data_IF_414062211353
#
_entry.id   IF_414062211353
#
_cell.length_a   1.000
_cell.length_b   1.000
_cell.length_c   1.000
_cell.angle_alpha   90.00
_cell.angle_beta   90.00
_cell.angle_gamma   90.00
#
_symmetry.space_group_name_H-M   'P 1'
#
loop_
_entity.id
_entity.type
_entity.pdbx_description
1 polymer ?
#
# COMPACT_ATOMS: atom_id res chain seq x y z
N UNK A 1 6.51 -15.53 6.08
CA UNK A 1 5.51 -15.22 5.87
C UNK A 1 5.36 -14.38 4.28
N UNK A 2 6.86 -14.12 3.86
CA UNK A 2 7.34 -13.75 1.93
C UNK A 2 6.21 -14.99 1.29
N UNK A 3 7.07 -16.07 1.71
CA UNK A 3 6.48 -17.24 0.50
C UNK A 3 4.62 -17.08 0.17
N UNK A 4 4.42 -17.42 1.78
CA UNK A 4 2.65 -17.24 1.90
C UNK A 4 1.80 -15.86 1.14
N UNK A 5 2.69 -14.80 0.87
CA UNK A 5 1.97 -13.65 0.32
C UNK A 5 2.13 -13.95 -0.94
N UNK A 6 3.15 -14.40 -1.35
CA UNK A 6 3.68 -14.91 -2.88
C UNK A 6 2.48 -15.63 -3.46
N UNK A 7 2.08 -16.95 -2.84
CA UNK A 7 1.26 -18.15 -3.35
C UNK A 7 -0.28 -17.38 -2.85
N UNK A 8 -0.55 -16.15 -2.07
CA UNK A 8 -2.13 -15.42 -2.70
C UNK A 8 -1.96 -14.62 -3.70
N UNK A 9 -0.55 -14.36 -3.93
CA UNK A 9 -0.59 -12.92 -5.33
C UNK A 9 -0.59 -13.73 -6.51
N UNK A 10 0.12 -15.33 -6.34
CA UNK A 10 -0.25 -15.88 -7.70
C UNK A 10 -1.88 -16.84 -7.70
N UNK A 11 -2.51 -16.75 -6.78
CA UNK A 11 -3.74 -17.43 -6.39
C UNK A 11 -4.63 -16.33 -6.78
N UNK A 12 -4.55 -14.83 -6.55
CA UNK A 12 -5.02 -13.39 -6.81
C UNK A 12 -5.01 -13.35 -8.12
N UNK A 13 -4.26 -14.27 -8.87
CA UNK A 13 -3.90 -14.24 -10.45
C UNK A 13 -3.18 -13.16 -10.55
N UNK A 14 -2.08 -12.66 -9.79
CA UNK A 14 -0.85 -11.28 -10.07
C UNK A 14 0.20 -12.56 -10.36
N UNK A 15 0.89 -13.03 -11.27
CA UNK A 15 1.26 -14.18 -11.75
C UNK A 15 2.91 -13.14 -12.42
N UNK A 16 2.42 -11.63 -12.65
CA UNK A 16 3.95 -11.03 -13.26
C UNK A 16 5.09 -10.55 -12.49
N UNK A 17 6.14 -10.66 -12.49
CA UNK A 17 7.25 -10.43 -11.80
C UNK A 17 7.55 -9.48 -10.81
N UNK A 18 7.04 -8.17 -10.98
CA UNK A 18 7.15 -6.94 -10.68
C UNK A 18 6.08 -6.99 -9.24
N UNK A 19 5.11 -7.81 -8.83
CA UNK A 19 4.48 -7.87 -7.86
C UNK A 19 5.52 -8.80 -6.52
N UNK A 20 6.47 -9.62 -7.35
CA UNK A 20 7.45 -10.30 -6.43
C UNK A 20 8.24 -9.71 -6.27
N UNK A 21 8.84 -8.59 -6.78
CA UNK A 21 9.69 -7.02 -7.08
C UNK A 21 9.73 -6.39 -5.85
N UNK A 22 7.98 -6.12 -5.58
CA UNK A 22 7.46 -5.11 -5.25
C UNK A 22 7.60 -5.63 -3.75
N UNK A 23 7.26 -6.72 -3.64
CA UNK A 23 7.68 -7.41 -1.78
C UNK A 23 9.17 -7.33 -2.01
N UNK A 24 10.11 -7.75 -2.24
CA UNK A 24 11.28 -8.23 -2.02
C UNK A 24 12.00 -7.28 -1.79
N UNK A 25 11.76 -5.76 -2.21
CA UNK A 25 11.41 -4.26 -2.22
C UNK A 25 11.25 -3.56 -0.89
N UNK A 26 10.07 -4.02 -0.63
CA UNK A 26 9.76 -3.81 0.54
C UNK A 26 10.45 -4.24 1.66
N UNK A 27 10.17 -5.68 1.59
CA UNK A 27 11.42 -6.59 2.99
C UNK A 27 13.19 -5.39 2.89
N UNK A 28 13.50 -5.67 1.56
CA UNK A 28 14.83 -4.56 1.83
C UNK A 28 14.74 -3.26 2.47
N UNK A 29 13.86 -2.60 2.09
CA UNK A 29 13.85 -1.19 2.66
C UNK A 29 13.37 -1.41 3.73
N UNK A 30 12.58 -2.07 4.37
CA UNK A 30 12.35 -2.06 5.97
C UNK A 30 14.04 -2.52 6.99
N UNK A 31 14.43 -3.59 5.93
CA UNK A 31 15.66 -4.64 6.72
C UNK A 31 16.34 -3.26 6.38
N UNK A 32 17.11 -2.60 5.59
CA UNK A 32 18.28 -1.87 5.61
C UNK A 32 17.41 -0.64 6.07
N UNK A 33 16.86 0.01 6.70
CA UNK A 33 16.66 1.13 7.37
C UNK A 33 16.41 0.92 8.97
N UNK A 34 16.92 -0.17 9.20
CA UNK A 34 16.33 -0.61 10.65
C UNK A 34 15.17 -0.42 11.39
N UNK A 35 13.97 -0.86 10.09
CA UNK A 35 12.96 -1.47 10.42
C UNK A 35 12.71 -2.98 10.27
N UNK A 36 13.85 -3.76 9.94
CA UNK A 36 13.68 -5.38 9.99
C UNK A 36 13.38 -5.98 11.27
N UNK A 37 13.37 -7.34 11.33
CA UNK A 37 13.13 -8.21 11.97
C UNK A 37 13.05 -7.91 13.41
N UNK A 38 14.46 -7.29 13.86
CA UNK A 38 15.08 -7.49 14.76
C UNK A 38 14.57 -5.60 15.52
N UNK A 39 13.49 -5.02 14.88
CA UNK A 39 13.26 -3.63 15.32
C UNK A 39 11.90 -3.78 16.30
N UNK A 40 12.52 -3.59 17.55
CA UNK A 40 11.58 -3.34 18.88
C UNK A 40 10.05 -2.70 18.69
N UNK A 41 9.99 -2.03 18.03
CA UNK A 41 8.73 -1.45 17.51
C UNK A 41 7.74 -2.36 17.21
N UNK A 42 6.36 -1.67 17.24
CA UNK A 42 5.20 -2.34 16.07
C UNK A 42 5.66 -2.62 15.13
N UNK A 43 5.51 -0.88 14.65
CA UNK A 43 5.43 -0.86 13.07
C UNK A 43 6.87 -1.55 12.33
N UNK A 44 7.86 -3.20 12.21
CA UNK A 44 8.51 -3.45 11.58
C UNK A 44 8.18 -4.45 10.15
N UNK A 45 9.18 -5.11 9.95
CA UNK A 45 8.73 -5.76 8.85
C UNK A 45 7.87 -6.96 8.86
N UNK A 46 7.65 -7.54 9.53
CA UNK A 46 6.75 -8.88 10.60
C UNK A 46 5.28 -7.48 10.31
N UNK A 47 5.13 -7.09 11.08
CA UNK A 47 3.88 -6.11 11.08
C UNK A 47 3.42 -5.85 9.41
N UNK A 48 4.40 -5.71 8.62
CA UNK A 48 4.13 -4.92 7.40
C UNK A 48 3.84 -6.02 6.53
N UNK A 49 4.30 -7.27 6.49
CA UNK A 49 4.00 -8.25 5.48
C UNK A 49 2.96 -9.50 6.32
N UNK A 50 2.40 -9.32 7.71
CA UNK A 50 0.99 -9.47 8.38
C UNK A 50 -0.15 -9.06 7.77
N UNK A 51 -0.29 -7.52 7.91
CA UNK A 51 -0.93 -6.60 7.14
C UNK A 51 -1.50 -7.14 5.66
N UNK A 52 0.37 -7.13 4.79
CA UNK A 52 -0.32 -7.52 3.76
C UNK A 52 -0.92 -8.91 3.46
N UNK A 53 -0.12 -9.66 3.94
CA UNK A 53 -0.99 -11.10 4.65
C UNK A 53 -2.50 -11.36 4.27
N UNK A 54 -3.06 -10.52 5.23
CA UNK A 54 -4.49 -10.76 6.02
C UNK A 54 -5.09 -10.08 5.07
N UNK A 55 -4.51 -8.83 3.96
CA UNK A 55 -5.16 -8.28 3.14
C UNK A 55 -5.75 -9.05 2.36
N UNK A 56 -4.70 -9.54 1.83
CA UNK A 56 -4.91 -10.34 0.42
C UNK A 56 -5.71 -11.75 0.71
N UNK A 57 -5.25 -12.01 1.92
CA UNK A 57 -6.08 -13.57 2.62
C UNK A 57 -7.86 -13.21 2.39
N UNK A 58 -7.95 -11.88 2.99
CA UNK A 58 -9.04 -11.36 3.37
C UNK A 58 -10.29 -10.91 1.72
N UNK A 59 -9.61 -10.10 1.23
CA UNK A 59 -10.19 -10.27 -0.14
C UNK A 59 -10.13 -11.52 -0.94
N UNK A 60 -9.56 -12.45 -0.89
CA UNK A 60 -9.45 -13.44 -1.88
C UNK A 60 -10.49 -14.37 -1.12
N UNK A 61 -10.74 -14.53 0.22
CA UNK A 61 -11.86 -15.65 0.71
C UNK A 61 -13.26 -14.93 -0.02
N UNK A 62 -13.11 -13.05 0.00
CA UNK A 62 -14.01 -12.84 0.21
C UNK A 62 -14.91 -13.01 -1.72
N UNK A 63 -13.71 -13.86 -2.79
CA UNK A 63 -13.87 -14.28 -4.12
C UNK A 63 -14.60 -14.84 -4.76
N UNK A 64 -15.52 -15.88 -3.05
CA UNK A 64 -16.79 -16.69 -3.35
C UNK A 64 -17.97 -15.67 -3.30
N UNK A 65 -18.24 -14.59 -3.30
CA UNK A 65 -18.96 -13.61 -3.36
C UNK A 65 -19.02 -12.61 -4.56
N UNK A 66 -17.56 -12.66 -5.18
CA UNK A 66 -17.30 -11.56 -6.65
C UNK A 66 -16.89 -10.29 -5.82
N UNK A 67 -16.99 -10.15 -4.86
CA UNK A 67 -17.03 -8.93 -4.33
C UNK A 67 -15.68 -7.72 -5.25
N UNK A 68 -14.27 -8.25 -5.18
CA UNK A 68 -13.55 -8.03 -5.83
C UNK A 68 -12.96 -7.97 -7.07
N UNK A 69 -12.76 -7.35 -8.11
CA UNK A 69 -12.31 -7.53 -9.44
C UNK A 69 -10.71 -8.15 -9.14
N UNK A 70 -10.06 -8.77 -9.70
CA UNK A 70 -7.98 -8.65 -9.93
C UNK A 70 -7.58 -7.08 -10.14
N UNK A 71 -8.30 -6.03 -10.60
CA UNK A 71 -7.30 -5.36 -10.56
C UNK A 71 -7.70 -4.66 -9.42
N UNK A 72 -8.67 -4.54 -8.55
CA UNK A 72 -8.78 -4.19 -7.47
C UNK A 72 -7.86 -4.47 -6.00
N UNK A 73 -8.06 -6.17 -6.23
CA UNK A 73 -6.05 -6.68 -5.58
C UNK A 73 -5.05 -6.14 -6.00
N UNK A 74 -4.73 -5.97 -6.96
CA UNK A 74 -3.49 -5.15 -7.16
C UNK A 74 -3.27 -3.92 -6.54
N UNK A 75 -4.25 -2.90 -6.14
CA UNK A 75 -4.20 -1.92 -5.60
C UNK A 75 -3.88 -1.73 -4.31
N UNK A 76 -4.82 -3.32 -4.10
CA UNK A 76 -4.95 -3.28 -2.32
C UNK A 76 -3.26 -3.98 -2.05
N UNK A 77 -3.24 -4.94 -2.61
CA UNK A 77 -1.25 -5.09 -2.09
C UNK A 77 -0.77 -4.62 -2.21
N UNK A 78 -0.34 -3.13 -3.43
CA UNK A 78 0.24 -2.50 -3.24
C UNK A 78 0.13 -1.74 -2.18
N UNK A 79 -1.05 -0.98 -1.86
CA UNK A 79 -1.35 -0.38 -0.59
C UNK A 79 -0.87 -0.78 0.71
N UNK A 80 -1.14 -1.90 0.95
CA UNK A 80 -1.00 -2.48 2.50
C UNK A 80 0.71 -3.34 2.30
N UNK A 81 1.32 -3.14 1.26
CA UNK A 81 2.86 -3.43 1.23
C UNK A 81 3.54 -2.10 1.64
N UNK A 82 2.95 -0.95 1.56
CA UNK A 82 3.99 0.14 1.30
C UNK A 82 3.24 1.45 2.86
N UNK A 83 1.72 1.09 3.49
CA UNK A 83 1.02 1.85 3.92
C UNK A 83 1.56 2.57 4.95
N UNK A 84 2.76 2.02 5.83
CA UNK A 84 3.27 2.40 7.14
C UNK A 84 4.93 2.09 6.90
N UNK A 85 5.05 2.48 5.70
CA UNK A 85 6.67 2.50 5.92
C UNK A 85 7.11 4.31 5.50
N UNK A 86 7.07 4.63 6.81
CA UNK A 86 7.68 5.83 7.04
C UNK A 86 9.24 6.18 7.22
N UNK A 87 10.01 6.08 5.94
CA UNK A 87 11.64 6.03 6.68
C UNK A 87 12.17 7.45 7.37
N UNK A 88 11.28 8.19 7.39
CA UNK A 88 11.98 9.42 9.19
C UNK A 88 12.12 9.36 10.27
N UNK A 89 10.88 8.07 10.23
CA UNK A 89 10.56 7.31 11.92
C UNK A 89 10.98 8.21 13.19
N UNK A 90 10.30 9.08 12.80
CA UNK A 90 10.65 10.28 14.45
C UNK A 90 9.79 9.72 15.67
N UNK A 91 8.59 8.94 15.64
CA UNK A 91 8.02 8.12 16.63
C UNK A 91 7.73 6.97 15.66
N UNK A 92 7.21 5.74 17.03
CA UNK A 92 7.08 4.51 16.40
C UNK A 92 5.27 4.20 15.53
N UNK A 93 4.74 5.06 15.27
CA UNK A 93 3.39 5.12 14.55
C UNK A 93 3.97 6.04 13.41
N UNK A 94 3.94 5.70 12.08
CA UNK A 94 4.38 6.07 11.09
C UNK A 94 3.75 7.40 10.92
N UNK A 95 4.03 8.86 10.25
CA UNK A 95 3.51 9.89 9.77
C UNK A 95 3.06 9.85 8.11
N UNK A 96 1.55 9.91 8.09
CA UNK A 96 0.99 9.61 7.06
C UNK A 96 1.36 10.25 5.61
N UNK A 97 1.79 11.69 5.79
CA UNK A 97 2.28 12.60 5.17
C UNK A 97 4.04 12.36 4.81
N UNK A 98 4.74 11.19 5.56
CA UNK A 98 5.86 10.82 5.22
C UNK A 98 5.81 9.23 4.26
N UNK A 99 5.13 8.44 4.28
CA UNK A 99 4.56 7.24 3.82
C UNK A 99 4.12 7.92 2.57
N UNK A 100 3.56 9.05 1.99
CA UNK A 100 2.81 9.56 0.88
C UNK A 100 4.03 10.62 -0.27
N UNK A 101 4.82 10.62 0.60
CA UNK A 101 6.00 11.40 0.20
C UNK A 101 6.54 10.59 -0.10
N UNK A 102 7.24 9.42 0.48
CA UNK A 102 8.23 8.44 0.24
C UNK A 102 7.41 7.98 -1.09
N UNK A 103 6.50 7.47 -1.12
CA UNK A 103 5.58 6.40 -2.35
C UNK A 103 5.61 7.46 -3.52
N UNK A 104 5.92 8.74 -3.45
CA UNK A 104 5.94 9.95 -4.56
C UNK A 104 6.98 9.97 -5.06
N UNK A 105 7.69 9.78 -4.34
CA UNK A 105 9.47 10.21 -4.75
C UNK A 105 10.86 9.31 -4.73
N UNK A 106 10.04 7.97 -4.33
CA UNK A 106 10.94 6.57 -4.44
C UNK A 106 11.25 6.21 -6.11
N UNK A 107 12.08 6.07 -6.59
CA UNK A 107 12.29 6.13 -7.69
C UNK A 107 12.04 4.51 -8.01
N UNK A 108 12.62 3.69 -7.57
CA UNK A 108 12.46 2.20 -7.59
C UNK A 108 11.15 1.94 -7.89
N UNK A 109 10.29 2.21 -6.55
CA UNK A 109 9.05 2.60 -6.01
C UNK A 109 8.18 2.83 -7.33
N UNK A 110 8.27 3.67 -7.80
CA UNK A 110 7.73 4.20 -8.97
C UNK A 110 7.56 3.30 -10.30
N UNK A 111 8.86 2.80 -10.48
CA UNK A 111 9.21 1.63 -11.49
C UNK A 111 8.22 0.69 -11.51
N UNK A 112 8.22 0.15 -10.20
CA UNK A 112 7.79 -1.01 -10.10
C UNK A 112 5.99 -0.96 -9.70
N UNK A 113 5.15 0.20 -9.65
CA UNK A 113 4.25 0.82 -9.81
C UNK A 113 3.90 0.83 -11.99
N UNK A 114 4.40 1.27 -12.04
CA UNK A 114 4.47 1.60 -13.20
C UNK A 114 4.18 0.83 -14.21
N UNK A 115 5.00 -0.58 -13.76
CA UNK A 115 5.63 -1.79 -14.79
C UNK A 115 4.37 -2.82 -14.21
N UNK A 116 3.41 -3.12 -13.34
CA UNK A 116 2.75 -3.21 -12.55
C UNK A 116 1.20 -2.56 -13.29
N UNK A 117 1.32 -1.34 -13.78
CA UNK A 117 0.14 -0.33 -14.62
C UNK A 117 -0.86 -0.05 -13.43
N UNK A 118 0.07 0.73 -12.29
CA UNK A 118 -0.91 0.78 -11.23
C UNK A 118 -1.14 2.45 -10.69
N UNK A 119 -1.99 3.28 -11.02
CA UNK A 119 -2.00 4.22 -10.57
C UNK A 119 -1.86 5.01 -9.14
N UNK A 120 -0.51 5.43 -8.87
CA UNK A 120 0.56 5.87 -7.40
C UNK A 120 -0.90 6.56 -6.71
N UNK A 121 -2.02 7.23 -7.55
CA UNK A 121 -2.95 8.05 -6.58
C UNK A 121 -3.71 7.03 -6.05
N UNK A 122 -4.41 6.25 -6.60
CA UNK A 122 -5.63 5.34 -6.31
C UNK A 122 -4.66 4.49 -4.79
N UNK A 123 -2.90 4.27 -4.93
CA UNK A 123 -2.59 3.67 -3.71
C UNK A 123 -2.82 4.91 -2.37
N UNK A 124 -2.50 6.08 -2.94
CA UNK A 124 -2.29 7.13 -2.19
C UNK A 124 -4.09 7.56 -1.43
N UNK A 125 -4.61 7.19 -1.75
CA UNK A 125 -6.24 7.16 -1.26
C UNK A 125 -6.55 6.06 -0.49
N UNK A 126 -6.34 4.76 -0.59
CA UNK A 126 -6.53 3.78 0.28
C UNK A 126 -5.62 3.91 1.05
N UNK A 127 -4.12 4.43 1.29
CA UNK A 127 -3.46 4.45 2.48
C UNK A 127 -4.17 5.49 3.68
N UNK A 128 -4.28 6.91 2.60
CA UNK A 128 -5.30 7.95 3.50
C UNK A 128 -6.41 7.87 3.76
N UNK A 129 -7.59 6.76 3.57
CA UNK A 129 -8.38 5.73 3.68
C UNK A 129 -8.24 5.15 5.41
N UNK A 130 -6.94 4.89 5.84
CA UNK A 130 -6.66 4.13 7.12
C UNK A 130 -6.46 5.07 8.25
N UNK A 131 -6.03 6.40 7.72
CA UNK A 131 -5.84 7.54 8.86
C UNK A 131 -6.77 7.37 10.45
N UNK A 132 -6.31 7.23 11.24
CA UNK A 132 -6.98 6.88 12.89
C UNK A 132 -6.51 8.11 13.75
N UNK A 133 -7.26 8.58 14.26
CA UNK A 133 -8.68 8.44 14.39
C UNK A 133 -9.69 9.10 12.98
N UNK A 134 -11.02 8.47 12.27
CA UNK A 134 -10.88 9.24 11.36
C UNK A 134 -12.40 10.48 11.92
N UNK A 135 -11.85 10.92 12.24
CA UNK A 135 -12.09 12.26 12.94
C UNK A 135 -11.94 13.54 13.18
N UNK A 136 -12.53 14.71 13.23
CA UNK A 136 -12.12 15.82 13.65
C UNK A 136 -11.12 16.62 12.53
N UNK A 137 -9.83 17.29 12.43
CA UNK A 137 -8.80 17.83 11.50
C UNK A 137 -8.22 16.84 10.93
N UNK A 138 -8.03 15.65 11.06
CA UNK A 138 -7.44 14.89 10.91
C UNK A 138 -8.00 14.06 9.39
N UNK A 139 -9.86 13.80 9.54
CA UNK A 139 -10.21 13.50 8.56
C UNK A 139 -9.92 14.44 7.80
N UNK A 140 -10.27 15.50 8.22
CA UNK A 140 -11.25 17.14 7.00
C UNK A 140 -9.36 16.86 6.27
N UNK A 141 -8.42 16.73 6.82
CA UNK A 141 -7.08 16.83 5.86
C UNK A 141 -6.92 15.53 4.80
N UNK A 142 -7.24 14.35 5.88
CA UNK A 142 -7.28 13.05 4.41
C UNK A 142 -8.03 13.01 3.62
N UNK A 143 -9.43 13.89 3.70
CA UNK A 143 -10.64 13.88 2.84
C UNK A 143 -10.00 15.48 1.62
N UNK A 144 -9.08 16.01 1.85
CA UNK A 144 -8.81 16.87 1.20
C UNK A 144 -7.67 16.48 0.27
N UNK A 145 -6.89 15.79 0.85
CA UNK A 145 -5.49 15.06 0.28
C UNK A 145 -6.22 13.81 -0.59
N UNK A 146 -7.53 13.36 -0.56
CA UNK A 146 -7.95 11.97 -1.43
C UNK A 146 -8.56 12.82 -2.44
N UNK A 147 -9.27 14.00 -2.22
CA UNK A 147 -9.95 14.85 -3.47
C UNK A 147 -8.92 15.51 -4.81
N UNK A 148 -7.32 15.84 -4.12
CA UNK A 148 -6.45 15.83 -4.77
C UNK A 148 -6.18 14.96 -5.93
N UNK A 149 -5.95 13.36 -4.41
CA UNK A 149 -5.36 12.30 -5.56
C UNK A 149 -6.38 12.00 -6.81
N UNK A 150 -7.43 12.15 -6.79
CA UNK A 150 -8.67 11.87 -7.69
C UNK A 150 -8.78 12.86 -8.67
N UNK A 151 -8.11 14.46 -8.53
CA UNK A 151 -7.63 15.09 -9.40
C UNK A 151 -6.69 14.91 -10.45
N UNK A 152 -5.72 13.93 -9.89
CA UNK A 152 -4.12 13.96 -10.28
C UNK A 152 -4.55 12.65 -10.83
N UNK A 153 -4.97 11.95 -10.69
CA UNK A 153 -5.29 10.53 -11.04
C UNK A 153 -5.70 10.38 -12.86
N UNK A 154 -5.32 10.23 -13.70
CA UNK A 154 -5.44 9.45 -14.71
C UNK A 154 -6.82 9.22 -15.03
N UNK A 155 -7.13 8.18 -13.97
CA UNK A 155 -8.25 7.28 -13.94
C UNK A 155 -9.60 7.89 -13.28
N UNK A 156 -9.15 9.06 -12.24
CA UNK A 156 -10.92 9.62 -11.81
C UNK A 156 -10.81 11.24 -12.87
N UNK A 157 -9.73 11.44 -13.29
CA UNK A 157 -9.82 12.89 -12.99
C UNK A 157 -10.75 13.69 -13.97
N UNK A 158 -11.56 12.93 -14.83
CA UNK A 158 -12.53 12.74 -16.02
C UNK A 158 -13.70 12.80 -15.08
N UNK A 159 -14.11 12.00 -14.43
CA UNK A 159 -14.93 11.43 -13.92
C UNK A 159 -15.60 11.56 -12.78
N UNK A 160 -16.57 12.80 -13.52
CA UNK A 160 -17.21 13.43 -12.35
C UNK A 160 -18.56 12.95 -11.71
N UNK A 161 -18.59 11.57 -11.65
CA UNK A 161 -19.32 10.84 -10.49
C UNK A 161 -18.60 10.17 -9.40
N UNK A 162 -17.25 10.64 -8.86
CA UNK A 162 -16.43 9.47 -7.93
C UNK A 162 -15.78 11.14 -7.54
#
# INVERSE_FOLDING_TARGET
MRNEILSLVVESGMDEDCYTEMLDYTIELFETQGLGSDYYGYHNINHELEVTHVSLLSANLNNTTKRFAKEDLKYLYAAALFHDFDPQKSVDKPHEENVLKFISSDKKLRKLLDDAKLDIEIIKVLILRTTYPWSGVLKENAERQIKECFKNSELTRNNQSK
#
